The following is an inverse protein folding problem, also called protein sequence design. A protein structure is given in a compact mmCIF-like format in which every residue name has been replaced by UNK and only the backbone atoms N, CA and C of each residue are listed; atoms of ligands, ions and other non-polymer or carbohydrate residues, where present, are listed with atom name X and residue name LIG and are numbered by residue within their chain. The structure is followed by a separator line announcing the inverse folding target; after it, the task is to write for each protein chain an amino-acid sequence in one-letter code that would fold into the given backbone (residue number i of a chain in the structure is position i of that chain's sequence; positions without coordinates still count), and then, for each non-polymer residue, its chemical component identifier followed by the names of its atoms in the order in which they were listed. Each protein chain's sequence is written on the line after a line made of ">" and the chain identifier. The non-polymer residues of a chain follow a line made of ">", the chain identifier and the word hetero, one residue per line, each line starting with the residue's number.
data_IF_377096165392
#
_entry.id   IF_377096165392
#
_cell.length_a   1.000
_cell.length_b   1.000
_cell.length_c   1.000
_cell.angle_alpha   90.00
_cell.angle_beta   90.00
_cell.angle_gamma   90.00
#
_symmetry.space_group_name_H-M   'P 1'
#
loop_
_entity.id
_entity.type
_entity.pdbx_description
1 polymer ?
#
# COMPACT_ATOMS: atom_id res chain seq x y z
N UNK A 1 21.30 7.38 -24.06
CA UNK A 1 19.68 6.79 -23.94
C UNK A 1 19.06 6.55 -22.73
N UNK A 2 18.79 7.31 -21.98
CA UNK A 2 18.43 7.62 -20.65
C UNK A 2 17.03 6.90 -20.55
N UNK A 3 17.39 5.83 -19.95
CA UNK A 3 15.91 4.79 -19.92
C UNK A 3 14.99 5.15 -18.78
N UNK A 4 13.84 6.21 -18.67
CA UNK A 4 13.37 6.62 -17.95
C UNK A 4 12.36 5.56 -16.90
N UNK A 5 12.85 4.72 -15.88
CA UNK A 5 12.14 3.99 -15.06
C UNK A 5 10.64 4.44 -14.57
N UNK A 6 9.60 3.55 -15.17
CA UNK A 6 8.41 3.90 -14.77
C UNK A 6 7.86 4.32 -13.34
N UNK A 7 7.10 5.03 -13.14
CA UNK A 7 7.01 5.24 -11.97
C UNK A 7 6.26 4.49 -10.96
N UNK A 8 5.69 3.35 -11.59
CA UNK A 8 5.25 2.31 -10.74
C UNK A 8 6.44 1.07 -9.89
N UNK A 9 7.69 1.30 -11.13
CA UNK A 9 9.20 0.28 -11.04
C UNK A 9 9.43 1.37 -9.81
N UNK A 10 9.66 2.29 -9.65
CA UNK A 10 10.28 3.65 -8.57
C UNK A 10 9.42 3.02 -7.14
N UNK A 11 8.18 3.28 -6.99
CA UNK A 11 7.63 2.84 -6.12
C UNK A 11 7.35 1.77 -5.62
N UNK A 12 7.55 0.63 -6.09
CA UNK A 12 7.91 -0.66 -6.07
C UNK A 12 8.75 -0.85 -4.91
N UNK A 13 10.15 -0.63 -5.74
CA UNK A 13 11.11 -0.46 -5.00
C UNK A 13 11.48 0.25 -3.70
N UNK A 14 10.67 1.62 -3.38
CA UNK A 14 10.46 2.25 -2.22
C UNK A 14 9.59 1.39 -0.98
N UNK A 15 8.38 0.48 -1.22
CA UNK A 15 7.37 -0.16 -0.74
C UNK A 15 8.52 -1.08 -0.38
N UNK A 16 9.01 -1.80 -1.17
CA UNK A 16 10.39 -3.15 -0.61
C UNK A 16 11.01 -2.53 0.44
N UNK A 17 11.70 -1.65 0.08
CA UNK A 17 12.94 -0.84 1.16
C UNK A 17 12.03 -0.60 1.94
N UNK A 18 10.90 0.35 2.19
CA UNK A 18 10.16 0.08 3.70
C UNK A 18 10.20 -0.63 4.58
N UNK A 19 9.74 -1.78 3.82
CA UNK A 19 8.83 -3.13 4.30
C UNK A 19 10.07 -3.87 5.17
N UNK A 20 11.23 -3.79 4.81
CA UNK A 20 12.14 -4.78 5.36
C UNK A 20 12.84 -4.01 6.65
N UNK A 21 12.16 -2.60 6.94
CA UNK A 21 12.20 -2.23 7.91
C UNK A 21 10.88 -2.45 9.44
N UNK A 22 9.87 -2.01 8.86
CA UNK A 22 8.61 -2.15 9.30
C UNK A 22 8.29 -2.95 8.17
N UNK A 23 7.63 -4.21 9.36
CA UNK A 23 6.48 -5.04 9.25
C UNK A 23 5.40 -4.78 10.21
N UNK A 24 3.83 -5.89 9.96
CA UNK A 24 3.19 -4.96 10.61
C UNK A 24 2.68 -6.49 11.19
N UNK A 25 2.44 -6.47 12.79
CA UNK A 25 1.68 -7.79 13.41
C UNK A 25 0.58 -7.24 13.68
N UNK A 26 -0.33 -8.48 14.44
CA UNK A 26 -1.65 -8.50 15.08
C UNK A 26 -2.20 -7.41 16.01
N UNK A 27 -1.24 -7.53 16.57
CA UNK A 27 -1.25 -6.14 17.60
C UNK A 27 -0.73 -4.97 17.05
N UNK A 28 0.35 -4.65 15.94
CA UNK A 28 0.54 -3.44 15.06
C UNK A 28 0.29 -3.61 13.36
N UNK A 29 -0.82 -3.52 13.31
CA UNK A 29 -0.95 -3.88 11.41
C UNK A 29 -0.26 -2.92 10.79
N UNK A 30 0.68 -3.16 9.47
CA UNK A 30 0.85 -2.36 8.41
C UNK A 30 0.07 -1.64 7.56
N UNK A 31 0.08 -0.33 7.51
CA UNK A 31 -0.90 0.72 6.95
C UNK A 31 -0.53 0.24 5.29
N UNK A 32 -0.88 0.43 4.25
CA UNK A 32 -0.61 0.03 3.02
C UNK A 32 -1.69 0.92 2.10
N UNK A 33 -1.44 1.89 1.47
CA UNK A 33 -1.61 3.12 1.03
C UNK A 33 -1.28 2.97 -0.58
N UNK A 34 -2.10 2.80 -1.41
CA UNK A 34 -1.70 3.82 -2.82
C UNK A 34 -2.57 4.35 -3.20
N UNK A 35 -1.61 5.56 -4.04
CA UNK A 35 -2.23 6.30 -4.49
C UNK A 35 -2.12 6.81 -6.46
N UNK A 36 -3.36 7.08 -6.98
CA UNK A 36 -3.42 6.91 -8.02
C UNK A 36 -3.90 8.61 -8.32
N UNK A 37 -4.12 9.49 -9.59
CA UNK A 37 -3.87 10.66 -10.07
C UNK A 37 -5.66 10.94 -9.32
N UNK A 38 -6.69 10.25 -9.20
CA UNK A 38 -8.13 10.29 -8.74
C UNK A 38 -8.57 9.99 -7.91
N UNK A 39 -7.90 8.53 -7.44
CA UNK A 39 -8.12 7.80 -5.98
C UNK A 39 -7.39 7.35 -4.66
N UNK A 40 -7.94 7.09 -3.95
CA UNK A 40 -7.07 6.75 -3.22
C UNK A 40 -7.34 5.29 -2.51
N UNK A 41 -6.44 4.30 -2.51
CA UNK A 41 -6.83 3.04 -1.57
C UNK A 41 -6.03 2.98 -0.40
N UNK A 42 -6.54 2.62 0.46
CA UNK A 42 -5.96 1.99 1.67
C UNK A 42 -6.15 0.37 2.39
N UNK A 43 -4.85 -0.22 3.07
CA UNK A 43 -5.42 -1.83 3.59
C UNK A 43 -4.63 -1.67 4.71
N UNK A 44 -5.29 -2.05 6.02
CA UNK A 44 -4.73 -3.12 6.77
C UNK A 44 -4.57 -4.09 7.40
N UNK A 45 -3.18 -4.48 7.17
CA UNK A 45 -2.50 -5.90 6.56
C UNK A 45 -2.02 -6.65 8.07
N UNK A 46 -1.92 -7.60 8.46
CA UNK A 46 -1.11 -7.98 9.79
C UNK A 46 -0.36 -9.52 8.64
N UNK A 47 0.84 -9.04 8.31
CA UNK A 47 1.90 -9.87 7.78
C UNK A 47 2.12 -10.70 8.16
N UNK A 48 2.28 -11.11 9.62
CA UNK A 48 2.30 -12.10 10.24
C UNK A 48 1.26 -13.72 9.32
N UNK A 49 0.44 -13.42 9.42
CA UNK A 49 -0.79 -13.96 8.51
C UNK A 49 -1.25 -13.78 7.60
N UNK A 50 -0.61 -12.61 6.74
CA UNK A 50 -0.34 -12.19 5.32
C UNK A 50 -2.05 -11.83 4.76
N UNK A 51 -2.75 -11.62 6.01
CA UNK A 51 -4.08 -10.91 6.11
C UNK A 51 -4.69 -9.59 6.17
N UNK A 52 -5.16 -9.23 5.33
CA UNK A 52 -5.67 -7.56 5.02
C UNK A 52 -7.02 -7.91 6.06
N UNK A 53 -7.19 -6.98 7.28
CA UNK A 53 -7.90 -6.86 8.24
C UNK A 53 -9.30 -5.46 7.90
N UNK A 54 -8.97 -4.55 7.14
CA UNK A 54 -9.67 -3.78 6.42
C UNK A 54 -8.80 -3.24 5.44
N UNK A 55 -9.62 -2.67 4.60
CA UNK A 55 -9.54 -1.84 3.27
C UNK A 55 -10.57 -1.36 3.03
N UNK A 56 -10.05 0.45 2.72
CA UNK A 56 -10.85 1.39 2.32
C UNK A 56 -10.61 1.99 0.55
N UNK A 57 -11.51 2.16 -0.18
CA UNK A 57 -10.70 3.51 -0.80
C UNK A 57 -12.02 4.77 -1.16
N UNK A 58 -11.47 5.45 -1.67
CA UNK A 58 -11.84 6.89 -2.13
C UNK A 58 -13.11 6.60 -3.59
N UNK A 59 -12.90 5.38 -3.89
CA UNK A 59 -13.99 5.19 -4.88
C UNK A 59 -15.32 4.80 -3.88
N UNK A 60 -15.16 3.97 -3.05
CA UNK A 60 -16.19 3.81 -2.44
C UNK A 60 -17.03 4.37 -1.46
N UNK A 61 -16.50 5.76 -1.42
CA UNK A 61 -17.85 6.62 -0.63
C UNK A 61 -18.96 7.15 -1.32
N UNK A 62 -18.99 6.91 -2.78
CA UNK A 62 -20.33 6.87 -3.26
C UNK A 62 -21.44 5.80 -2.81
N UNK A 63 -21.55 5.13 -1.48
CA UNK A 63 -22.35 4.31 -1.16
C UNK A 63 -23.11 4.69 -0.11
N UNK A 64 -23.49 5.82 0.15
CA UNK A 64 -23.99 6.66 0.85
C UNK A 64 -25.48 7.39 0.48
#
# INVERSE_FOLDING_TARGET
>A
MTTIRSRGAMRRKRHERIRLRITGSAERPRLSVFRSAKYIYAQVIDDSNGRTLAAASSREADLG
#
